data_IF_638997213960
#
_entry.id   IF_638997213960
#
_cell.length_a   1.000
_cell.length_b   1.000
_cell.length_c   1.000
_cell.angle_alpha   90.00
_cell.angle_beta   90.00
_cell.angle_gamma   90.00
#
_symmetry.space_group_name_H-M   'P 1'
#
loop_
_entity.id
_entity.type
_entity.pdbx_description
1 polymer ?
#
# COMPACT_ATOMS: atom_id res chain seq x y z
N UNK A 1 -5.42 14.65 7.33
CA UNK A 1 -4.77 13.94 6.87
C UNK A 1 -3.57 14.11 5.88
N UNK A 2 -3.04 13.39 6.14
CA UNK A 2 -1.53 13.60 5.33
C UNK A 2 -1.40 12.44 4.25
N UNK A 3 -1.62 13.11 2.82
CA UNK A 3 -1.72 12.08 1.77
C UNK A 3 -0.04 10.85 1.44
N UNK A 4 0.82 12.25 1.58
CA UNK A 4 1.75 10.83 1.33
C UNK A 4 2.90 11.46 2.59
N UNK A 5 3.89 11.17 2.99
CA UNK A 5 5.13 11.35 3.72
C UNK A 5 6.43 11.33 3.25
N UNK A 6 7.12 12.36 3.23
CA UNK A 6 8.19 12.71 2.65
C UNK A 6 9.78 11.64 2.77
N UNK A 7 9.95 10.62 2.44
CA UNK A 7 11.59 10.40 2.86
C UNK A 7 12.40 10.56 2.15
N UNK A 8 13.61 10.14 2.28
CA UNK A 8 15.04 10.55 1.86
C UNK A 8 14.89 9.68 0.19
N UNK A 9 14.44 9.41 -0.24
CA UNK A 9 14.17 8.61 -1.66
C UNK A 9 13.19 9.20 -2.58
N UNK A 10 12.47 10.25 -1.78
CA UNK A 10 11.26 10.39 -2.55
C UNK A 10 11.38 11.40 -3.41
N UNK A 11 11.31 11.70 -4.89
CA UNK A 11 11.72 12.41 -5.56
C UNK A 11 11.29 14.14 -5.68
N UNK A 12 11.95 14.92 -5.65
CA UNK A 12 11.18 16.08 -5.67
C UNK A 12 10.93 16.48 -7.52
N UNK A 13 10.10 17.62 -7.46
CA UNK A 13 9.95 18.16 -9.06
C UNK A 13 10.97 18.32 -9.67
N UNK A 14 12.14 19.01 -9.34
CA UNK A 14 13.38 18.76 -10.06
C UNK A 14 14.07 17.48 -10.33
N UNK A 15 13.60 16.51 -10.20
CA UNK A 15 13.76 14.92 -10.61
C UNK A 15 15.01 13.99 -9.39
N UNK A 16 15.37 15.49 -8.48
CA UNK A 16 16.40 15.15 -7.10
C UNK A 16 15.64 15.02 -6.27
N UNK A 17 16.27 13.90 -5.67
CA UNK A 17 15.76 13.30 -3.69
C UNK A 17 15.85 14.16 -2.70
N UNK A 18 14.90 13.85 -1.99
CA UNK A 18 14.87 14.89 -0.73
C UNK A 18 16.16 15.14 0.08
N UNK A 19 17.09 13.49 -0.14
CA UNK A 19 18.05 13.66 0.44
C UNK A 19 19.35 14.84 -0.02
N UNK A 20 18.53 15.16 -1.31
CA UNK A 20 19.90 16.04 -2.10
C UNK A 20 19.47 17.96 -2.09
N UNK A 21 18.59 17.73 -1.30
CA UNK A 21 18.23 19.34 -0.98
C UNK A 21 18.36 19.63 0.36
N UNK A 22 18.63 20.84 1.10
CA UNK A 22 18.94 21.79 1.96
C UNK A 22 18.29 21.04 3.13
N UNK A 23 18.63 19.95 4.09
CA UNK A 23 18.46 19.78 5.47
C UNK A 23 18.93 20.14 6.51
N UNK A 24 20.23 20.51 6.56
CA UNK A 24 20.96 21.41 7.35
C UNK A 24 20.59 23.25 7.74
N UNK A 25 20.01 22.96 8.88
CA UNK A 25 19.50 24.59 9.24
C UNK A 25 19.79 24.61 10.51
N UNK A 26 21.07 25.62 10.89
CA UNK A 26 21.69 25.73 12.13
C UNK A 26 20.42 26.52 12.67
N UNK A 27 19.87 27.02 12.44
CA UNK A 27 18.24 28.31 12.85
C UNK A 27 17.43 27.31 11.95
N UNK A 28 16.16 27.07 12.34
CA UNK A 28 15.13 26.81 11.76
C UNK A 28 14.14 27.94 11.45
N UNK A 29 13.76 28.67 9.54
CA UNK A 29 13.22 29.62 9.99
C UNK A 29 11.79 29.76 10.59
N UNK A 30 11.44 30.66 10.92
CA UNK A 30 10.17 30.96 12.34
C UNK A 30 8.89 31.06 10.65
N UNK A 31 9.44 31.59 9.68
CA UNK A 31 8.63 31.76 8.09
C UNK A 31 7.99 30.40 7.76
N UNK A 32 6.89 31.00 7.61
CA UNK A 32 6.25 29.38 6.40
C UNK A 32 6.32 30.11 5.35
N UNK A 33 6.18 29.20 4.11
CA UNK A 33 7.00 27.94 4.08
C UNK A 33 8.06 27.88 4.37
N UNK A 34 8.83 26.82 5.17
CA UNK A 34 10.26 26.58 5.08
C UNK A 34 10.63 26.25 3.34
N UNK A 35 11.91 27.01 3.07
CA UNK A 35 12.46 26.55 1.61
C UNK A 35 13.30 25.65 2.02
N UNK A 36 13.15 24.59 1.18
CA UNK A 36 14.35 23.72 1.09
C UNK A 36 14.80 23.62 -0.36
N UNK A 37 15.94 24.44 -0.42
CA UNK A 37 16.68 24.20 -1.98
C UNK A 37 17.23 23.34 -1.87
N UNK A 38 17.42 23.05 -3.74
CA UNK A 38 18.31 21.82 -4.32
C UNK A 38 19.70 22.19 -3.52
N UNK A 39 20.51 21.28 -3.64
CA UNK A 39 21.97 21.35 -3.37
C UNK A 39 22.83 20.72 -4.64
N UNK A 40 21.92 20.01 -5.65
CA UNK A 40 22.55 19.47 -6.80
C UNK A 40 23.20 21.12 -7.54
N UNK A 41 24.51 20.52 -8.57
CA UNK A 41 25.07 21.59 -8.89
C UNK A 41 24.11 21.98 -10.65
N UNK A 42 24.30 23.28 -10.64
CA UNK A 42 23.22 24.28 -11.23
C UNK A 42 21.63 23.52 -11.30
N UNK A 43 20.69 22.95 -10.58
CA UNK A 43 19.76 23.01 -10.07
C UNK A 43 19.07 24.42 -9.94
N UNK A 44 18.02 24.69 -10.60
CA UNK A 44 17.22 25.81 -9.99
C UNK A 44 15.94 25.60 -9.18
N UNK A 45 16.12 24.81 -8.07
CA UNK A 45 14.82 24.17 -7.19
C UNK A 45 15.43 24.61 -6.22
N UNK A 46 14.10 26.05 -5.97
CA UNK A 46 13.86 26.95 -4.41
C UNK A 46 13.79 26.07 -3.73
N UNK A 47 12.37 25.24 -3.33
CA UNK A 47 11.79 24.60 -2.53
C UNK A 47 11.53 23.11 -3.20
N UNK A 48 11.89 22.21 -2.04
CA UNK A 48 11.08 20.95 -2.00
C UNK A 48 9.85 21.03 -2.72
N UNK A 49 9.68 20.02 -3.29
CA UNK A 49 8.17 20.05 -4.29
C UNK A 49 7.79 18.50 -4.72
N UNK A 50 7.11 17.58 -3.71
CA UNK A 50 6.90 16.08 -3.79
C UNK A 50 5.69 15.83 -5.13
N UNK A 51 5.97 15.07 -6.06
CA UNK A 51 4.80 14.93 -7.41
C UNK A 51 4.43 13.84 -6.87
N UNK A 52 3.27 13.43 -6.48
CA UNK A 52 2.28 12.32 -6.13
C UNK A 52 2.42 11.20 -7.97
N UNK A 53 2.87 9.95 -7.02
CA UNK A 53 2.48 8.88 -8.74
C UNK A 53 1.85 7.83 -8.51
N UNK A 54 1.30 7.20 -9.39
CA UNK A 54 0.45 6.45 -9.70
C UNK A 54 1.10 4.69 -9.40
N UNK A 55 1.55 4.90 -8.21
CA UNK A 55 2.20 3.98 -7.71
C UNK A 55 3.93 3.88 -8.22
N UNK A 56 4.43 3.07 -9.04
CA UNK A 56 5.59 3.64 -9.79
C UNK A 56 5.74 4.68 -11.04
N UNK A 57 4.29 4.57 -11.40
CA UNK A 57 4.00 5.25 -12.62
C UNK A 57 4.34 6.77 -12.40
N UNK A 58 4.76 7.98 -13.50
CA UNK A 58 4.85 9.14 -13.47
C UNK A 58 3.73 9.29 -14.12
N UNK A 59 2.76 10.91 -13.26
CA UNK A 59 1.60 11.05 -13.59
C UNK A 59 1.64 12.18 -14.89
N UNK A 60 1.09 12.93 -15.67
CA UNK A 60 1.30 13.60 -16.52
C UNK A 60 0.08 14.79 -16.14
N UNK A 61 1.23 15.66 -16.57
CA UNK A 61 0.48 17.25 -16.71
C UNK A 61 -0.91 17.39 -17.71
N UNK A 62 -1.97 18.06 -17.58
CA UNK A 62 -3.12 18.16 -18.80
C UNK A 62 -2.58 18.86 -19.98
N UNK A 63 -1.18 19.27 -19.84
CA UNK A 63 0.02 19.35 -21.69
C UNK A 63 0.02 18.25 -21.96
N UNK A 64 -0.27 16.56 -21.30
CA UNK A 64 -0.02 15.18 -21.73
C UNK A 64 1.55 15.00 -21.26
N UNK A 65 2.84 16.50 -21.07
CA UNK A 65 3.95 16.47 -20.52
C UNK A 65 4.45 15.62 -19.26
N UNK A 66 5.04 15.11 -18.93
CA UNK A 66 5.85 14.68 -17.42
C UNK A 66 6.27 15.76 -16.38
N UNK A 67 6.64 15.45 -15.26
CA UNK A 67 6.76 16.59 -14.45
C UNK A 67 8.44 17.49 -15.33
N UNK A 68 9.42 16.12 -15.39
CA UNK A 68 10.87 16.28 -15.87
C UNK A 68 10.72 17.33 -17.15
N UNK A 69 9.81 17.29 -17.79
CA UNK A 69 9.35 18.90 -19.16
C UNK A 69 8.86 19.89 -18.74
N UNK A 70 9.05 19.80 -17.64
CA UNK A 70 8.53 21.14 -16.78
C UNK A 70 9.63 22.19 -16.48
N UNK A 71 9.17 23.15 -16.36
CA UNK A 71 11.17 23.88 -15.20
C UNK A 71 10.60 23.77 -13.72
N UNK A 72 11.96 23.73 -13.28
CA UNK A 72 12.40 23.25 -11.49
C UNK A 72 11.86 24.51 -11.26
N UNK A 73 12.32 25.52 -11.55
CA UNK A 73 11.72 26.97 -11.40
C UNK A 73 10.59 27.45 -10.54
N UNK A 74 10.20 28.32 -9.88
CA UNK A 74 8.71 28.36 -9.60
C UNK A 74 7.77 29.10 -10.45
N UNK A 75 6.58 28.35 -10.36
CA UNK A 75 5.60 28.38 -11.46
C UNK A 75 5.51 26.94 -12.45
N UNK A 76 6.52 26.43 -12.50
CA UNK A 76 6.68 25.10 -12.99
C UNK A 76 6.15 25.12 -14.57
N UNK A 77 6.80 26.12 -15.13
CA UNK A 77 6.41 26.09 -16.46
C UNK A 77 6.77 24.87 -17.65
N UNK A 78 5.88 24.44 -18.59
CA UNK A 78 6.07 24.07 -19.28
C UNK A 78 7.17 24.26 -20.41
N UNK A 79 8.37 22.95 -20.88
CA UNK A 79 9.45 23.64 -21.27
C UNK A 79 8.86 23.55 -22.75
N UNK A 80 7.67 22.26 -23.30
CA UNK A 80 6.99 21.61 -24.56
C UNK A 80 6.00 22.50 -25.04
N UNK A 81 5.28 23.13 -23.96
CA UNK A 81 4.45 23.91 -24.38
C UNK A 81 4.10 25.01 -24.15
N UNK A 82 3.35 26.41 -24.71
CA UNK A 82 3.39 27.73 -24.57
C UNK A 82 2.20 28.42 -23.79
N UNK A 83 1.35 26.78 -23.64
CA UNK A 83 -0.03 27.25 -22.80
C UNK A 83 0.06 26.78 -21.63
N UNK A 84 0.98 26.00 -21.00
CA UNK A 84 0.86 25.76 -20.20
C UNK A 84 1.69 26.22 -19.19
N UNK A 85 1.07 27.26 -17.99
CA UNK A 85 1.61 28.19 -17.14
C UNK A 85 2.00 27.32 -15.85
N UNK A 86 1.57 25.74 -15.51
CA UNK A 86 2.63 24.89 -14.09
C UNK A 86 2.01 23.78 -14.73
N UNK A 87 2.52 23.12 -13.44
CA UNK A 87 2.46 21.46 -13.83
C UNK A 87 0.86 21.04 -12.80
N UNK A 88 -0.29 21.19 -13.77
CA UNK A 88 -1.14 20.30 -13.22
C UNK A 88 -1.86 18.88 -13.47
N UNK A 89 -1.61 17.92 -12.96
CA UNK A 89 -2.26 16.86 -13.09
C UNK A 89 -3.90 16.81 -12.60
N UNK A 90 -4.73 15.80 -13.39
CA UNK A 90 -5.81 15.07 -13.41
C UNK A 90 -6.15 14.50 -12.45
N UNK A 91 -4.57 13.66 -12.03
CA UNK A 91 -4.34 12.30 -11.45
C UNK A 91 -4.88 12.97 -9.98
N UNK A 92 -6.34 11.50 -9.21
CA UNK A 92 -6.97 11.55 -8.08
C UNK A 92 -6.24 11.07 -6.88
N UNK A 93 -5.82 11.80 -5.74
CA UNK A 93 -5.32 11.02 -4.89
C UNK A 93 -5.72 10.21 -3.93
N UNK A 94 -5.52 8.99 -3.44
CA UNK A 94 -6.24 7.93 -2.82
C UNK A 94 -6.97 8.56 -1.52
N UNK A 95 -6.71 9.94 -1.14
CA UNK A 95 -7.45 11.28 -0.73
C UNK A 95 -9.15 11.49 -1.26
N UNK A 96 -9.07 10.82 -2.59
CA UNK A 96 -10.03 11.54 -3.08
C UNK A 96 -10.11 12.81 -3.98
N UNK A 97 -8.50 13.77 -4.00
CA UNK A 97 -8.80 15.23 -4.25
C UNK A 97 -7.85 15.42 -5.37
N UNK A 98 -8.13 16.02 -6.05
CA UNK A 98 -7.06 16.14 -7.50
C UNK A 98 -5.54 16.60 -6.88
N UNK A 99 -4.39 16.26 -7.92
CA UNK A 99 -3.18 16.69 -7.23
C UNK A 99 -2.98 17.76 -7.05
N UNK A 100 -3.58 19.17 -8.09
CA UNK A 100 -3.10 20.60 -7.83
C UNK A 100 -3.53 20.84 -6.53
N UNK A 101 -4.86 20.28 -5.77
CA UNK A 101 -5.27 20.55 -4.40
C UNK A 101 -4.52 20.46 -3.23
N UNK A 102 -3.34 19.38 -3.38
CA UNK A 102 -2.11 19.08 -2.49
C UNK A 102 -1.03 19.87 -2.31
N UNK A 103 -0.55 20.64 -1.31
CA UNK A 103 0.35 20.89 -0.52
C UNK A 103 1.69 20.30 -0.36
N UNK A 104 2.74 20.87 -0.53
CA UNK A 104 4.02 20.23 -0.16
C UNK A 104 4.00 21.55 1.42
N UNK A 105 4.18 20.69 2.15
CA UNK A 105 4.66 21.41 3.63
C UNK A 105 5.59 20.93 4.32
N UNK A 106 6.41 21.63 4.17
CA UNK A 106 7.50 20.90 5.71
C UNK A 106 6.68 22.13 7.04
N UNK A 107 7.46 20.75 7.76
CA UNK A 107 7.19 20.84 9.46
C UNK A 107 8.39 20.39 10.46
N UNK A 108 8.43 21.06 11.39
CA UNK A 108 9.42 21.04 12.55
C UNK A 108 8.54 19.57 13.76
N UNK A 109 9.44 19.01 13.94
CA UNK A 109 9.31 18.22 15.03
C UNK A 109 8.98 19.01 16.37
N UNK A 110 8.63 19.69 16.61
CA UNK A 110 8.00 20.72 17.57
C UNK A 110 6.87 20.99 17.80
N UNK A 111 6.49 21.34 16.04
CA UNK A 111 5.25 21.53 16.00
C UNK A 111 4.11 20.37 15.53
N UNK A 112 5.10 19.01 14.96
CA UNK A 112 4.41 17.94 14.99
C UNK A 112 3.53 17.57 16.56
N UNK A 113 4.96 17.75 17.76
CA UNK A 113 4.50 17.30 18.76
C UNK A 113 3.51 18.11 19.56
N UNK A 114 3.83 19.62 19.29
CA UNK A 114 2.54 20.39 19.54
C UNK A 114 1.30 20.66 19.22
N UNK A 115 1.02 19.73 17.98
CA UNK A 115 0.07 19.29 17.24
C UNK A 115 -0.74 17.59 17.76
N UNK A 116 0.05 17.45 18.49
CA UNK A 116 -0.33 15.68 19.19
C UNK A 116 -0.13 14.28 18.07
N UNK A 117 0.55 14.69 16.82
CA UNK A 117 0.96 13.92 16.09
C UNK A 117 2.23 12.77 16.17
N UNK A 118 2.17 11.54 15.98
CA UNK A 118 3.63 10.74 16.64
C UNK A 118 4.67 11.35 15.55
N UNK A 119 5.43 11.10 16.96
CA UNK A 119 7.13 11.86 16.15
C UNK A 119 8.33 9.90 15.83
N UNK A 120 8.67 10.35 14.98
CA UNK A 120 9.77 9.24 14.69
C UNK A 120 11.00 9.06 15.75
N UNK A 121 11.35 8.56 15.85
CA UNK A 121 12.74 8.16 16.91
C UNK A 121 13.79 8.65 16.35
N UNK A 122 14.79 9.44 17.02
CA UNK A 122 15.77 10.14 16.78
C UNK A 122 17.01 9.62 16.07
N UNK A 123 16.81 9.46 14.71
CA UNK A 123 18.07 9.11 14.14
C UNK A 123 18.94 10.44 13.55
N UNK A 124 20.08 9.32 13.69
CA UNK A 124 21.65 10.33 13.25
C UNK A 124 21.40 11.28 11.73
N UNK A 125 20.98 10.72 10.99
CA UNK A 125 20.34 10.69 9.40
C UNK A 125 19.34 11.77 8.96
N UNK A 126 19.54 13.54 9.24
CA UNK A 126 18.63 14.37 9.06
C UNK A 126 17.68 14.02 8.18
N UNK A 127 18.02 13.65 6.76
CA UNK A 127 17.01 13.53 6.00
C UNK A 127 16.07 12.26 5.93
N UNK A 128 16.28 11.79 7.07
CA UNK A 128 14.76 10.76 7.11
C UNK A 128 13.67 11.57 7.65
N UNK A 129 13.60 12.26 7.85
CA UNK A 129 12.54 13.69 8.34
C UNK A 129 11.30 12.85 9.89
N UNK A 130 10.55 12.96 9.22
CA UNK A 130 9.18 12.87 10.08
C UNK A 130 8.73 11.77 10.18
N UNK A 131 9.64 10.39 9.52
CA UNK A 131 8.58 9.36 9.30
C UNK A 131 9.00 8.28 10.62
N UNK A 132 7.93 8.07 11.34
CA UNK A 132 7.69 7.30 12.04
C UNK A 132 7.86 5.66 12.27
N UNK A 133 7.73 4.82 10.95
CA UNK A 133 8.59 3.99 10.59
C UNK A 133 8.25 3.82 8.78
N UNK A 134 8.35 2.64 8.84
CA UNK A 134 8.68 2.31 6.68
C UNK A 134 6.93 2.42 6.79
N UNK A 135 6.02 2.03 7.22
CA UNK A 135 4.59 2.64 7.58
C UNK A 135 4.27 3.53 6.40
N UNK A 136 4.80 4.69 6.73
CA UNK A 136 4.51 5.82 6.91
C UNK A 136 4.78 6.24 5.59
N UNK A 137 5.59 5.68 4.54
CA UNK A 137 5.24 6.28 3.63
C UNK A 137 4.60 5.58 2.40
N UNK A 138 3.94 4.60 2.89
CA UNK A 138 2.12 4.74 2.44
C UNK A 138 1.61 5.35 2.05
N UNK A 139 0.88 5.45 0.81
CA UNK A 139 -0.42 6.42 1.05
C UNK A 139 -1.48 7.04 2.12
N UNK A 140 -1.67 7.79 2.08
CA UNK A 140 -2.54 8.30 3.65
C UNK A 140 -3.75 7.42 3.50
N UNK A 141 -4.61 6.83 3.09
CA UNK A 141 -5.26 6.50 2.83
C UNK A 141 -5.17 4.58 2.70
N UNK A 142 -4.12 4.08 2.82
CA UNK A 142 -3.53 2.73 3.41
C UNK A 142 -3.15 2.50 4.67
N UNK A 143 -2.70 3.59 5.07
CA UNK A 143 -1.95 3.66 6.78
C UNK A 143 -3.37 4.02 7.89
N UNK A 144 -2.73 2.56 8.44
CA UNK A 144 -3.78 1.85 10.08
C UNK A 144 -3.44 2.68 10.64
N UNK A 145 -1.95 3.36 11.12
CA UNK A 145 -1.39 4.04 12.33
C UNK A 145 -1.93 5.38 12.58
N UNK A 146 -1.95 6.34 13.34
CA UNK A 146 -2.61 7.55 13.81
C UNK A 146 -1.79 8.66 12.74
N UNK A 147 -0.89 8.43 11.98
CA UNK A 147 -0.89 9.46 10.89
C UNK A 147 -1.35 9.20 10.15
N UNK A 148 -2.24 7.91 9.46
CA UNK A 148 -3.00 7.74 8.02
C UNK A 148 -4.70 8.06 8.33
N UNK A 149 -5.23 7.17 8.05
CA UNK A 149 -6.89 7.31 8.09
C UNK A 149 -7.35 6.09 9.64
N UNK A 150 -6.27 5.63 10.22
CA UNK A 150 -6.33 4.49 11.09
C UNK A 150 -7.22 3.22 10.95
N UNK A 151 -7.05 2.46 11.93
CA UNK A 151 -7.91 1.86 12.27
C UNK A 151 -9.38 1.61 11.78
N UNK A 152 -10.43 1.30 10.80
CA UNK A 152 -11.41 1.33 11.09
C UNK A 152 -12.16 1.13 12.38
N UNK A 153 -12.91 1.59 12.71
CA UNK A 153 -13.76 1.63 14.26
C UNK A 153 -14.25 0.05 14.34
N UNK A 154 -14.36 -0.37 15.81
CA UNK A 154 -14.70 -2.16 15.86
C UNK A 154 -16.24 -2.24 15.88
N UNK A 155 -16.72 -0.62 15.94
CA UNK A 155 -18.64 -0.72 15.52
C UNK A 155 -18.81 -0.98 13.77
N UNK A 156 -17.66 -0.07 13.20
CA UNK A 156 -17.96 -0.71 11.72
C UNK A 156 -17.18 -1.79 11.82
N UNK A 157 -16.85 -2.44 12.19
CA UNK A 157 -16.22 -3.69 11.30
C UNK A 157 -17.57 -4.72 12.07
N UNK A 158 -17.99 -4.60 13.13
CA UNK A 158 -18.99 -5.80 13.64
C UNK A 158 -20.14 -5.19 13.25
N UNK A 159 -20.65 -3.87 12.57
CA UNK A 159 -22.03 -3.46 11.81
C UNK A 159 -22.99 -4.72 11.19
N UNK A 160 -23.64 -4.66 11.22
CA UNK A 160 -24.33 -5.77 10.30
C UNK A 160 -24.43 -5.61 9.01
N UNK A 161 -24.17 -6.50 8.08
CA UNK A 161 -24.12 -6.70 6.96
C UNK A 161 -25.40 -5.94 6.13
N UNK A 162 -25.38 -4.74 5.50
CA UNK A 162 -26.74 -4.37 4.86
C UNK A 162 -27.00 -4.75 3.98
N UNK A 163 -28.19 -4.43 2.78
CA UNK A 163 -28.36 -5.18 1.87
C UNK A 163 -27.32 -4.08 0.74
N UNK A 164 -26.50 -3.06 0.85
CA UNK A 164 -26.28 -2.22 -0.11
C UNK A 164 -24.45 -2.81 0.03
N UNK A 165 -23.92 -4.09 1.07
CA UNK A 165 -23.06 -4.41 0.80
C UNK A 165 -22.55 -5.16 -0.43
N UNK A 166 -21.22 -5.63 -0.48
CA UNK A 166 -20.71 -5.82 -1.68
C UNK A 166 -20.93 -7.81 -1.69
N UNK A 167 -21.44 -8.60 -2.64
CA UNK A 167 -22.09 -9.83 -2.75
C UNK A 167 -20.96 -10.70 -1.76
N UNK A 168 -19.95 -10.29 -2.10
CA UNK A 168 -18.58 -11.52 -1.45
C UNK A 168 -19.02 -11.58 0.13
N UNK A 169 -19.17 -10.21 0.68
CA UNK A 169 -19.06 -10.20 2.13
C UNK A 169 -20.32 -11.07 2.87
N UNK A 170 -21.46 -11.10 1.82
CA UNK A 170 -22.80 -11.68 2.07
C UNK A 170 -22.34 -13.23 2.35
N UNK A 171 -21.42 -13.56 1.18
CA UNK A 171 -21.40 -15.17 0.82
C UNK A 171 -20.53 -15.81 2.03
N UNK A 172 -19.81 -14.92 2.85
CA UNK A 172 -19.23 -15.48 4.18
C UNK A 172 -19.73 -15.50 5.34
N UNK A 173 -21.33 -15.26 5.74
CA UNK A 173 -22.31 -14.96 5.68
C UNK A 173 -22.67 -16.60 6.77
N UNK A 174 -21.94 -17.38 7.26
CA UNK A 174 -22.15 -18.73 7.75
C UNK A 174 -22.89 -18.49 9.46
N UNK A 175 -23.73 -19.22 9.88
CA UNK A 175 -24.13 -19.16 11.19
C UNK A 175 -23.20 -19.25 12.35
N UNK A 176 -22.71 -18.06 12.90
CA UNK A 176 -22.13 -17.96 13.77
C UNK A 176 -23.19 -18.57 14.97
N UNK A 177 -23.03 -20.18 15.63
CA UNK A 177 -23.77 -20.47 16.44
C UNK A 177 -23.14 -20.48 18.05
N UNK A 178 -23.25 -19.52 18.25
CA UNK A 178 -23.61 -19.08 19.51
C UNK A 178 -25.27 -19.16 20.41
N UNK A 179 -25.92 -20.44 19.95
CA UNK A 179 -26.90 -20.40 20.75
C UNK A 179 -27.36 -22.16 20.25
N UNK A 180 -27.48 -22.82 21.68
CA UNK A 180 -28.26 -24.43 21.79
C UNK A 180 -29.10 -24.22 22.00
N UNK A 181 -30.56 -24.79 20.68
CA UNK A 181 -31.23 -25.15 20.61
C UNK A 181 -31.52 -26.14 19.95
N UNK A 182 -32.61 -27.45 20.00
CA UNK A 182 -32.72 -28.47 19.07
C UNK A 182 -34.35 -28.08 18.14
N UNK A 183 -33.90 -29.21 17.40
CA UNK A 183 -34.71 -29.14 16.20
C UNK A 183 -36.23 -29.31 16.76
N UNK A 184 -37.58 -30.06 15.58
CA UNK A 184 -37.49 -30.58 14.93
C UNK A 184 -37.98 -30.13 12.85
N UNK A 185 -37.45 -30.05 12.12
CA UNK A 185 -37.90 -31.14 10.63
C UNK A 185 -39.54 -30.45 10.62
N UNK A 186 -39.75 -29.92 9.51
CA UNK A 186 -40.62 -30.14 7.91
C UNK A 186 -39.72 -29.27 7.23
N UNK A 187 -40.06 -30.31 5.52
CA UNK A 187 -39.54 -29.92 4.54
C UNK A 187 -39.81 -28.33 3.66
N UNK A 188 -39.07 -28.17 2.51
CA UNK A 188 -39.25 -27.57 1.49
C UNK A 188 -37.80 -27.24 0.85
N UNK A 189 -37.86 -27.81 -0.28
CA UNK A 189 -37.04 -27.97 -1.36
C UNK A 189 -37.06 -26.57 -2.22
N UNK A 190 -35.73 -26.10 -1.87
CA UNK A 190 -35.14 -25.13 -3.27
C UNK A 190 -33.68 -24.88 -3.01
N UNK A 191 -33.65 -25.66 -4.65
CA UNK A 191 -31.71 -25.85 -4.49
C UNK A 191 -31.15 -24.54 -4.92
N UNK A 192 -30.62 -24.10 -3.86
CA UNK A 192 -29.01 -23.63 -4.54
C UNK A 192 -28.02 -24.17 -3.91
N UNK A 193 -27.00 -24.13 -4.55
CA UNK A 193 -26.06 -25.18 -4.40
C UNK A 193 -25.51 -24.61 -2.69
N UNK A 194 -25.53 -24.77 -2.02
CA UNK A 194 -24.82 -24.44 -0.73
C UNK A 194 -23.72 -25.04 -0.91
N UNK A 195 -22.25 -24.33 -1.06
CA UNK A 195 -21.48 -25.10 -1.26
C UNK A 195 -20.91 -25.30 0.43
N UNK A 196 -21.35 -26.74 0.82
CA UNK A 196 -21.16 -26.87 2.16
C UNK A 196 -19.68 -27.53 2.26
N UNK A 197 -18.36 -26.51 2.38
CA UNK A 197 -17.45 -26.52 2.78
C UNK A 197 -17.55 -26.78 4.47
N UNK A 198 -18.36 -28.07 4.60
CA UNK A 198 -18.16 -28.09 6.11
C UNK A 198 -16.24 -27.83 6.72
N UNK A 199 -16.55 -26.96 7.50
CA UNK A 199 -15.04 -26.97 7.83
C UNK A 199 -14.26 -27.50 8.88
N UNK A 200 -13.74 -28.54 7.95
CA UNK A 200 -12.94 -29.31 8.87
C UNK A 200 -12.35 -28.42 8.71
N UNK A 201 -11.27 -28.62 9.96
CA UNK A 201 -10.29 -27.59 10.79
C UNK A 201 -9.08 -27.80 9.80
N UNK A 202 -8.47 -26.46 9.64
CA UNK A 202 -7.52 -26.39 8.09
C UNK A 202 -6.51 -27.33 8.75
N UNK A 203 -6.21 -27.94 9.74
CA UNK A 203 -5.09 -28.87 10.15
C UNK A 203 -5.44 -30.43 9.83
N UNK A 204 -6.97 -30.37 9.91
CA UNK A 204 -7.60 -31.64 8.64
C UNK A 204 -6.75 -31.95 7.09
N UNK A 205 -7.51 -30.61 6.53
CA UNK A 205 -7.19 -30.25 5.43
C UNK A 205 -5.47 -30.26 4.69
N UNK A 206 -5.14 -29.86 5.07
CA UNK A 206 -3.35 -30.11 5.40
C UNK A 206 -2.96 -31.64 5.55
N UNK A 207 -3.45 -32.15 6.76
CA UNK A 207 -3.15 -33.77 6.80
C UNK A 207 -3.76 -34.55 5.76
N UNK A 208 -5.18 -34.23 4.99
CA UNK A 208 -5.24 -34.88 3.68
C UNK A 208 -4.55 -34.80 2.50
N UNK A 209 -3.85 -33.70 2.48
CA UNK A 209 -3.21 -33.37 1.18
C UNK A 209 -1.30 -33.79 1.71
N UNK A 210 -0.87 -33.69 2.99
CA UNK A 210 0.06 -34.78 3.42
C UNK A 210 0.18 -36.38 2.97
N UNK A 211 -1.07 -36.68 3.34
CA UNK A 211 -1.31 -38.18 3.33
C UNK A 211 -1.24 -38.34 1.46
N UNK A 212 -1.76 -38.04 0.51
CA UNK A 212 -1.76 -38.05 -0.78
C UNK A 212 -0.48 -38.03 -0.77
N UNK A 213 0.61 -37.38 -0.62
CA UNK A 213 1.62 -37.09 -1.25
C UNK A 213 2.76 -37.71 -0.71
N UNK A 214 2.33 -38.24 0.41
CA UNK A 214 2.89 -39.61 0.66
C UNK A 214 2.74 -40.68 0.06
N UNK A 215 1.43 -41.02 -0.42
CA UNK A 215 0.75 -42.11 -1.01
C UNK A 215 1.69 -42.30 -2.11
N UNK A 216 1.76 -40.97 -3.25
CA UNK A 216 2.18 -40.91 -4.54
C UNK A 216 3.86 -41.17 -4.56
N UNK A 217 4.50 -40.82 -3.61
CA UNK A 217 5.51 -40.82 -3.01
C UNK A 217 6.23 -42.54 -3.06
N UNK A 218 5.48 -43.40 -2.26
CA UNK A 218 4.75 -44.73 -2.20
C UNK A 218 5.15 -45.23 -3.45
N UNK A 219 3.91 -44.94 -4.18
CA UNK A 219 3.59 -45.59 -5.66
C UNK A 219 4.76 -45.67 -6.37
N UNK A 220 5.51 -44.47 -6.81
CA UNK A 220 6.44 -44.00 -7.48
C UNK A 220 7.73 -44.72 -6.93
N UNK A 221 8.50 -45.19 -5.52
CA UNK A 221 9.45 -46.12 -5.22
C UNK A 221 9.43 -47.17 -5.61
N UNK A 222 7.42 -47.76 -5.28
CA UNK A 222 7.48 -48.85 -5.85
C UNK A 222 7.49 -49.48 -7.17
N UNK A 223 7.10 -48.30 -8.18
CA UNK A 223 7.67 -48.39 -9.45
C UNK A 223 8.96 -48.53 -10.13
N UNK A 224 9.84 -47.68 -9.23
CA UNK A 224 11.44 -47.69 -9.56
C UNK A 224 11.69 -49.20 -8.89
N UNK A 225 11.47 -49.36 -7.80
CA UNK A 225 11.91 -50.64 -7.72
C UNK A 225 11.29 -52.21 -8.74
N UNK A 226 9.88 -51.76 -9.24
CA UNK A 226 9.14 -52.94 -10.22
C UNK A 226 10.71 -53.10 -11.42
N UNK A 227 10.79 -51.56 -11.75
CA UNK A 227 11.66 -51.78 -13.13
C UNK A 227 13.08 -52.02 -12.84
N UNK A 228 13.54 -52.50 -11.40
CA UNK A 228 14.88 -52.74 -11.36
C UNK A 228 15.06 -54.28 -11.21
N UNK A 229 14.27 -54.65 -11.44
CA UNK A 229 14.33 -56.56 -11.10
C UNK A 229 14.28 -57.17 -12.47
N UNK A 230 15.60 -57.78 -12.05
CA UNK A 230 16.36 -58.64 -14.07
C UNK A 230 15.54 -59.85 -14.02
N UNK A 231 15.19 -59.53 -15.51
CA UNK A 231 14.86 -60.54 -16.67
C UNK A 231 16.04 -61.87 -15.83
N UNK A 232 15.51 -63.29 -15.64
CA UNK A 232 16.44 -64.02 -15.63
C UNK A 232 16.28 -64.40 -17.15
N UNK A 233 17.57 -65.00 -17.53
CA UNK A 233 17.69 -65.72 -18.70
C UNK A 233 17.25 -67.20 -18.94
N UNK A 234 16.65 -67.73 -19.94
CA UNK A 234 16.90 -68.83 -20.26
C UNK A 234 17.80 -69.26 -21.19
N UNK A 235 18.78 -70.32 -20.69
CA UNK A 235 19.00 -71.30 -21.46
C UNK A 235 20.64 -71.94 -21.35
N UNK A 236 21.15 -73.19 -21.60
CA UNK A 236 20.86 -74.00 -22.88
C UNK A 236 19.39 -74.96 -22.34
#
# INVERSE_FOLDING_TARGET
>A
MDCKLVGQETLCFCTHRYKQHKMDYEVIPKDRPICVPCRVSRCQCQSYHCVPLNGTQPIRCRCKYFADQHSAAPGFSCNSCSKCLGFHSCFTCGCGQPTYAHETVVETKEEWLAHGRPVGQDVPYAAMGGLTGFSSLAEGYMRLDDSGIGAPSTEFLESPLTNMDHPFLKAFQGPSTSAQTRSPITGGSNATVQVSYERRSEDDDMAYFEKHHQERLKKEKAAKQKEKSPVQSKKP
#
